data_IF_557316861616
#
_entry.id   IF_557316861616
#
_cell.length_a   1.000
_cell.length_b   1.000
_cell.length_c   1.000
_cell.angle_alpha   90.00
_cell.angle_beta   90.00
_cell.angle_gamma   90.00
#
_symmetry.space_group_name_H-M   'P 1'
#
loop_
_entity.id
_entity.type
_entity.pdbx_description
1 polymer ?
#
# COMPACT_ATOMS: atom_id res chain seq x y z
N UNK A 1 26.34 -18.86 -18.44
CA UNK A 1 25.20 -18.47 -17.36
C UNK A 1 24.45 -19.59 -17.61
N UNK A 2 23.73 -20.57 -17.11
CA UNK A 2 22.73 -21.37 -17.49
C UNK A 2 22.01 -20.49 -17.23
N UNK A 3 20.74 -20.54 -18.86
CA UNK A 3 19.58 -20.26 -18.91
C UNK A 3 18.55 -20.44 -17.89
N UNK A 4 18.42 -19.62 -17.41
CA UNK A 4 17.53 -19.77 -16.09
C UNK A 4 16.00 -19.96 -16.97
N UNK A 5 15.55 -21.59 -16.15
CA UNK A 5 14.45 -22.54 -16.44
C UNK A 5 13.40 -21.23 -16.59
N UNK A 6 12.39 -20.82 -17.27
CA UNK A 6 11.20 -19.75 -17.29
C UNK A 6 10.53 -19.96 -16.20
N UNK A 7 10.55 -21.18 -15.80
CA UNK A 7 9.71 -21.25 -14.51
C UNK A 7 10.43 -20.50 -12.91
N UNK A 8 12.09 -20.23 -13.37
CA UNK A 8 12.11 -20.01 -11.96
C UNK A 8 12.20 -18.30 -11.51
N UNK A 9 12.29 -17.67 -13.12
CA UNK A 9 12.13 -16.37 -13.15
C UNK A 9 10.64 -15.99 -12.74
N UNK A 10 9.47 -16.39 -13.41
CA UNK A 10 8.27 -15.91 -12.96
C UNK A 10 8.05 -16.69 -11.50
N UNK A 11 8.88 -17.14 -10.61
CA UNK A 11 8.78 -17.28 -9.04
C UNK A 11 9.20 -16.71 -8.39
N UNK A 12 10.39 -16.07 -8.89
CA UNK A 12 11.31 -15.17 -8.29
C UNK A 12 10.75 -13.76 -8.22
N UNK A 13 9.72 -13.54 -9.75
CA UNK A 13 9.01 -12.23 -9.91
C UNK A 13 7.65 -12.59 -8.66
N UNK A 14 6.95 -13.70 -8.72
CA UNK A 14 5.65 -14.06 -7.47
C UNK A 14 6.21 -13.63 -6.26
N UNK A 15 7.19 -14.16 -5.98
CA UNK A 15 7.80 -14.13 -4.55
C UNK A 15 8.19 -12.63 -4.15
N UNK A 16 8.73 -12.10 -5.16
CA UNK A 16 9.30 -9.96 -4.88
C UNK A 16 7.76 -9.36 -4.96
N UNK A 17 7.29 -9.66 -5.86
CA UNK A 17 5.52 -9.14 -5.95
C UNK A 17 4.62 -8.95 -4.53
N UNK A 18 4.92 -10.34 -3.83
CA UNK A 18 4.25 -10.49 -2.04
C UNK A 18 5.35 -10.33 -1.34
N UNK A 19 6.35 -10.34 -1.49
CA UNK A 19 7.80 -9.69 -0.16
C UNK A 19 7.24 -8.08 -0.56
N UNK A 20 6.87 -7.47 -1.52
CA UNK A 20 6.98 -6.19 -1.63
C UNK A 20 5.76 -5.77 -0.73
N UNK A 21 4.79 -6.53 -1.45
CA UNK A 21 3.22 -6.11 -1.32
C UNK A 21 3.04 -6.19 0.37
N UNK A 22 3.40 -7.13 0.68
CA UNK A 22 3.16 -7.48 2.30
C UNK A 22 3.87 -6.65 3.53
N UNK A 23 5.26 -6.31 2.97
CA UNK A 23 6.31 -5.21 3.85
C UNK A 23 5.32 -4.13 3.41
N UNK A 24 4.72 -3.10 2.33
CA UNK A 24 4.92 -2.15 2.17
C UNK A 24 3.19 -2.23 3.39
N UNK A 25 2.32 -3.13 3.15
CA UNK A 25 1.20 -3.09 3.38
C UNK A 25 1.34 -3.03 4.72
N UNK A 26 2.23 -3.53 6.07
CA UNK A 26 2.39 -3.80 7.31
C UNK A 26 3.20 -2.44 7.66
N UNK A 27 3.93 -2.17 6.93
CA UNK A 27 4.54 -0.34 7.21
C UNK A 27 4.02 0.49 6.74
N UNK A 28 2.75 0.44 6.14
CA UNK A 28 1.73 1.37 5.90
C UNK A 28 0.32 1.14 7.35
N UNK A 29 0.08 -0.05 7.26
CA UNK A 29 -0.70 -0.17 8.82
C UNK A 29 0.00 0.36 9.98
N UNK A 30 1.07 0.62 10.39
CA UNK A 30 1.53 0.87 11.10
C UNK A 30 2.24 2.59 11.02
N UNK A 31 2.56 3.06 10.26
CA UNK A 31 2.65 4.68 9.76
C UNK A 31 1.38 5.08 9.54
N UNK A 32 0.63 4.61 9.15
CA UNK A 32 -0.74 5.09 8.55
C UNK A 32 -1.63 5.21 9.58
N UNK A 33 -1.72 4.48 10.43
CA UNK A 33 -2.45 4.11 12.03
C UNK A 33 -2.29 5.80 12.57
N UNK A 34 -1.10 5.94 12.67
CA UNK A 34 -1.26 7.70 13.57
C UNK A 34 -1.31 8.41 12.78
N UNK A 35 -1.40 8.58 11.91
CA UNK A 35 -1.79 9.63 10.54
C UNK A 35 -2.97 9.52 9.93
N UNK A 36 -3.91 8.88 9.78
CA UNK A 36 -5.09 8.63 10.02
C UNK A 36 -6.46 8.99 11.66
N UNK A 37 -5.18 8.80 12.48
CA UNK A 37 -5.84 9.29 13.79
C UNK A 37 -6.10 10.25 13.92
N UNK A 38 -4.69 10.96 13.47
CA UNK A 38 -4.28 12.63 13.28
C UNK A 38 -5.80 13.07 12.65
N UNK A 39 -5.32 12.73 10.96
CA UNK A 39 -6.59 13.24 10.54
C UNK A 39 -8.14 12.87 10.90
N UNK A 40 -8.38 11.98 11.30
CA UNK A 40 -9.61 11.86 11.91
C UNK A 40 -9.77 12.76 12.56
N UNK A 41 -9.32 13.22 13.56
CA UNK A 41 -9.35 14.14 14.57
C UNK A 41 -8.77 15.11 14.80
N UNK A 42 -7.80 15.95 13.75
CA UNK A 42 -7.32 17.36 13.93
C UNK A 42 -8.62 18.26 13.54
N UNK A 43 -8.35 19.31 14.52
CA UNK A 43 -9.97 20.35 13.65
C UNK A 43 -8.33 21.57 13.62
N UNK A 44 -7.20 21.48 13.36
CA UNK A 44 -6.43 22.50 12.88
C UNK A 44 -6.53 22.74 11.03
N UNK A 45 -6.15 23.63 11.01
CA UNK A 45 -6.18 24.41 9.07
C UNK A 45 -5.09 22.93 8.60
N UNK A 46 -4.29 22.80 9.16
CA UNK A 46 -3.30 21.57 8.54
C UNK A 46 -3.78 20.32 8.06
N UNK A 47 -4.99 20.26 8.73
CA UNK A 47 -6.06 18.95 7.82
C UNK A 47 -6.29 18.59 6.67
N UNK A 48 -6.55 20.13 6.05
CA UNK A 48 -6.42 20.01 4.46
C UNK A 48 -5.16 19.71 3.81
N UNK A 49 -4.61 20.65 4.05
CA UNK A 49 -3.02 20.31 3.24
C UNK A 49 -2.33 18.56 3.26
N UNK A 50 -3.07 18.01 4.44
CA UNK A 50 -1.97 17.20 5.26
C UNK A 50 -3.21 15.50 4.49
N UNK A 51 -4.16 16.19 4.09
CA UNK A 51 -5.22 15.14 3.58
C UNK A 51 -4.85 15.01 2.32
N UNK A 52 -4.85 16.24 1.51
CA UNK A 52 -4.34 16.51 0.01
C UNK A 52 -3.25 15.78 -0.48
N UNK A 53 -1.93 16.10 0.60
CA UNK A 53 -0.88 15.33 0.29
C UNK A 53 -0.98 13.41 0.44
N UNK A 54 -1.83 13.00 1.68
CA UNK A 54 -1.93 11.68 1.65
C UNK A 54 -2.89 11.53 0.09
N UNK A 55 -3.67 12.02 -0.59
CA UNK A 55 -4.58 11.51 -1.54
C UNK A 55 -3.82 11.54 -2.81
N UNK A 56 -2.71 12.63 -2.55
CA UNK A 56 -1.90 13.49 -4.21
C UNK A 56 -1.56 11.85 -4.76
N UNK A 57 -1.12 10.78 -4.63
CA UNK A 57 -0.51 9.87 -5.29
C UNK A 57 -2.25 8.90 -6.16
N UNK A 58 -3.72 9.25 -5.90
CA UNK A 58 -4.66 9.04 -6.51
C UNK A 58 -4.71 9.61 -7.68
N UNK A 59 -4.30 10.92 -7.89
CA UNK A 59 -4.23 11.92 -9.22
C UNK A 59 -2.73 11.63 -9.66
N UNK A 60 -2.01 11.50 -8.58
CA UNK A 60 -0.72 11.86 -10.08
C UNK A 60 -0.56 10.67 -11.07
N UNK A 61 0.07 10.80 -12.17
CA UNK A 61 0.91 9.64 -12.81
C UNK A 61 1.54 9.25 -12.01
N UNK A 62 1.66 7.74 -12.46
CA UNK A 62 2.27 6.87 -11.79
C UNK A 62 3.79 6.87 -12.06
N UNK A 63 4.26 7.31 -13.13
CA UNK A 63 5.41 7.72 -13.59
C UNK A 63 6.16 9.05 -12.91
N UNK A 64 4.84 9.95 -13.03
CA UNK A 64 5.76 11.37 -12.73
C UNK A 64 5.79 10.96 -11.29
N UNK A 65 5.19 10.53 -10.36
CA UNK A 65 5.66 10.08 -8.86
C UNK A 65 6.99 9.37 -8.77
N UNK A 66 7.29 8.12 -9.44
CA UNK A 66 8.73 7.32 -9.81
C UNK A 66 9.35 8.16 -9.86
N UNK A 67 9.37 9.13 -11.29
CA UNK A 67 10.42 10.33 -11.57
C UNK A 67 10.86 11.02 -10.65
N UNK A 68 9.86 11.83 -9.85
CA UNK A 68 10.31 12.65 -8.72
C UNK A 68 10.81 11.99 -7.42
N UNK A 69 10.64 10.73 -7.17
CA UNK A 69 11.20 9.98 -6.13
C UNK A 69 12.62 9.47 -6.74
N UNK A 70 13.02 8.76 -8.06
CA UNK A 70 14.09 8.43 -8.44
C UNK A 70 15.18 10.00 -7.96
N UNK A 71 14.90 10.96 -8.64
CA UNK A 71 15.55 12.17 -8.64
C UNK A 71 16.06 12.20 -7.30
N UNK A 72 14.84 11.95 -6.11
CA UNK A 72 14.91 12.58 -4.66
C UNK A 72 15.83 10.95 -3.40
N UNK A 73 15.15 10.42 -4.21
CA UNK A 73 16.36 9.19 -3.69
C UNK A 73 17.46 8.93 -4.06
N UNK A 74 17.78 9.07 -5.00
CA UNK A 74 19.01 9.12 -6.00
C UNK A 74 20.38 9.58 -5.61
N UNK A 75 21.47 9.65 -6.34
CA UNK A 75 22.74 10.47 -5.75
C UNK A 75 22.70 11.60 -5.02
N UNK A 76 22.06 11.79 -6.11
CA UNK A 76 22.57 13.55 -6.26
C UNK A 76 21.18 14.33 -5.56
N UNK A 77 20.43 13.49 -5.12
CA UNK A 77 19.00 13.80 -4.69
C UNK A 77 19.26 14.17 -3.03
N UNK A 78 18.29 14.96 -2.12
CA UNK A 78 18.39 15.59 -0.95
C UNK A 78 18.21 14.28 0.35
N UNK A 79 17.63 13.24 -0.47
CA UNK A 79 17.80 11.89 0.35
C UNK A 79 18.54 11.37 0.01
N UNK A 80 18.69 10.94 -1.15
CA UNK A 80 20.39 10.06 -1.38
C UNK A 80 21.58 10.38 -1.02
N UNK A 81 21.62 11.83 -0.98
CA UNK A 81 22.87 12.18 0.15
C UNK A 81 22.83 11.80 1.83
N UNK A 82 21.74 12.06 1.92
CA UNK A 82 21.29 11.61 3.54
C UNK A 82 21.72 10.28 3.72
N UNK A 83 20.87 9.34 2.74
CA UNK A 83 21.29 7.61 2.82
C UNK A 83 22.68 7.26 2.59
N UNK A 84 23.28 8.09 1.68
CA UNK A 84 24.97 7.76 1.77
C UNK A 84 25.74 8.26 3.08
N UNK A 85 25.67 9.33 3.52
CA UNK A 85 26.19 9.98 4.64
C UNK A 85 25.95 9.00 5.94
N UNK A 86 24.90 8.46 5.82
CA UNK A 86 24.42 7.32 6.80
C UNK A 86 24.85 5.58 6.62
N UNK A 87 25.69 5.69 5.30
CA UNK A 87 26.40 4.71 4.97
C UNK A 87 25.22 3.31 4.87
N UNK A 88 24.07 3.56 4.22
CA UNK A 88 22.87 2.57 3.58
C UNK A 88 22.72 3.18 2.51
N UNK A 89 24.14 3.69 1.31
CA UNK A 89 24.24 3.74 -0.10
C UNK A 89 22.58 4.33 -0.67
N UNK A 90 22.93 4.40 -1.64
CA UNK A 90 21.22 4.67 -2.99
C UNK A 90 20.31 3.84 -2.77
N UNK A 91 19.25 4.48 -2.67
CA UNK A 91 18.03 3.62 -2.53
C UNK A 91 17.51 2.94 -4.27
N UNK A 92 17.46 3.72 -5.16
CA UNK A 92 17.07 3.32 -5.99
C UNK A 92 17.68 2.37 -7.11
N UNK A 93 16.91 1.43 -7.77
CA UNK A 93 17.32 0.16 -7.97
C UNK A 93 17.56 -0.88 -6.81
N UNK A 94 17.20 -0.77 -6.11
CA UNK A 94 17.03 -1.74 -5.07
C UNK A 94 15.63 -2.42 -4.55
N UNK A 95 15.32 -3.63 -3.68
CA UNK A 95 13.96 -3.86 -2.86
C UNK A 95 13.79 -2.48 -1.91
N UNK A 96 14.95 -1.78 -1.60
CA UNK A 96 14.85 -0.83 -0.78
C UNK A 96 13.84 0.02 -1.10
N UNK A 97 14.11 0.74 -2.37
CA UNK A 97 13.67 1.47 -3.00
C UNK A 97 12.29 1.19 -3.83
N UNK A 98 11.53 -0.11 -3.77
CA UNK A 98 10.76 -0.28 -4.53
C UNK A 98 9.57 0.15 -3.10
N UNK A 99 9.89 -0.63 -1.80
CA UNK A 99 9.60 -0.51 -0.72
C UNK A 99 9.25 0.72 -0.35
N UNK A 100 9.79 1.93 -0.87
CA UNK A 100 9.85 3.74 -0.37
C UNK A 100 8.77 3.83 -1.28
N UNK A 101 9.22 3.74 -2.21
CA UNK A 101 8.11 3.90 -3.62
C UNK A 101 6.60 3.85 -3.39
N UNK A 102 6.45 2.00 -3.02
CA UNK A 102 5.15 1.31 -2.84
C UNK A 102 4.48 2.25 -1.68
N UNK A 103 5.17 2.40 -0.59
CA UNK A 103 4.65 3.00 0.44
C UNK A 103 4.12 4.40 0.09
N UNK A 104 4.09 5.15 -0.48
CA UNK A 104 4.00 6.73 -1.15
C UNK A 104 3.46 6.44 -1.72
N UNK A 105 3.06 5.34 -2.84
CA UNK A 105 2.34 5.18 -3.92
C UNK A 105 0.65 4.60 -3.46
N UNK A 106 1.07 3.91 -2.52
CA UNK A 106 -0.13 3.14 -1.49
C UNK A 106 -1.21 3.56 -0.49
N UNK A 107 0.15 4.51 0.18
CA UNK A 107 -0.64 5.46 1.36
C UNK A 107 -1.83 5.85 1.49
N UNK A 108 -2.71 6.44 -0.15
CA UNK A 108 -3.99 6.69 0.23
C UNK A 108 -5.37 5.21 0.60
N UNK A 109 -4.37 4.55 -0.21
CA UNK A 109 -5.19 3.16 -0.02
C UNK A 109 -5.46 2.49 1.24
N UNK A 110 -4.63 2.75 1.74
CA UNK A 110 -4.81 2.65 3.44
C UNK A 110 -4.99 3.48 4.63
N UNK A 111 -4.56 4.64 4.55
CA UNK A 111 -4.83 5.55 5.55
C UNK A 111 -6.37 6.05 5.11
N UNK A 112 -6.94 6.07 4.19
CA UNK A 112 -8.38 6.90 3.71
C UNK A 112 -9.17 5.66 4.56
N UNK A 113 -9.60 4.52 4.33
CA UNK A 113 -10.37 3.17 5.08
C UNK A 113 -10.10 3.55 6.17
N UNK A 114 -8.95 3.41 7.25
CA UNK A 114 -8.45 3.76 8.21
C UNK A 114 -9.18 4.67 9.19
N UNK A 115 -9.18 6.09 8.50
CA UNK A 115 -9.19 7.51 8.47
C UNK A 115 -11.14 7.27 8.58
N UNK A 116 -11.63 7.11 7.54
CA UNK A 116 -12.95 6.88 7.72
C UNK A 116 -13.71 6.08 8.82
N UNK A 117 -12.92 4.94 9.23
CA UNK A 117 -13.38 4.21 10.27
C UNK A 117 -13.42 4.99 11.40
N UNK A 118 -12.12 5.32 12.21
CA UNK A 118 -12.07 6.13 12.99
C UNK A 118 -13.35 7.43 13.26
N UNK A 119 -13.47 8.38 12.04
CA UNK A 119 -14.46 9.56 12.05
C UNK A 119 -16.21 8.50 12.44
N UNK A 120 -15.77 7.24 11.47
CA UNK A 120 -17.75 6.40 11.75
C UNK A 120 -17.37 6.16 13.37
N UNK A 121 -16.44 6.15 13.61
CA UNK A 121 -16.84 6.04 15.77
C UNK A 121 -17.32 6.89 16.48
N UNK A 122 -17.23 8.29 16.04
CA UNK A 122 -17.34 9.23 16.80
C UNK A 122 -16.77 10.03 17.77
N UNK A 123 -17.22 10.68 19.14
CA UNK A 123 -16.70 11.24 20.19
C UNK A 123 -17.66 10.40 21.69
N UNK A 124 -18.67 9.50 21.00
CA UNK A 124 -19.51 9.02 22.20
C UNK A 124 -18.39 7.42 23.10
N UNK A 125 -18.22 6.81 22.15
CA UNK A 125 -17.19 5.59 23.02
C UNK A 125 -16.02 6.11 23.62
N UNK A 126 -15.69 7.23 23.28
CA UNK A 126 -14.84 7.63 24.04
C UNK A 126 -14.68 8.22 25.30
N UNK A 127 -16.13 9.03 24.98
CA UNK A 127 -16.40 9.95 26.83
C UNK A 127 -16.88 8.90 27.15
N UNK A 128 -17.41 7.70 26.95
CA UNK A 128 -17.70 6.75 27.78
C UNK A 128 -16.58 6.25 28.39
N UNK A 129 -15.28 5.90 27.51
CA UNK A 129 -14.23 5.21 28.22
C UNK A 129 -13.42 6.36 29.18
N UNK A 130 -13.71 7.82 28.91
CA UNK A 130 -13.14 9.05 29.65
C UNK A 130 -14.29 8.56 31.36
N UNK A 131 -15.30 8.13 31.37
CA UNK A 131 -15.96 8.40 31.98
C UNK A 131 -15.53 6.75 33.64
N UNK A 132 -15.23 5.92 32.65
CA UNK A 132 -14.24 4.93 33.31
C UNK A 132 -12.93 4.86 33.78
N UNK A 133 -12.44 6.70 33.51
CA UNK A 133 -10.67 6.86 33.96
C UNK A 133 -10.11 6.20 33.17
N UNK A 134 -10.38 5.71 32.10
CA UNK A 134 -9.51 4.75 30.81
C UNK A 134 -8.30 5.69 30.52
N UNK A 135 -7.14 5.29 31.00
CA UNK A 135 -6.45 6.64 30.09
C UNK A 135 -6.18 6.75 28.10
N UNK A 136 -6.11 7.50 27.38
CA UNK A 136 -5.78 7.39 25.91
C UNK A 136 -5.54 6.14 25.39
N UNK A 137 -4.06 5.49 25.71
CA UNK A 137 -4.21 4.37 25.04
C UNK A 137 -4.65 3.03 25.41
N UNK A 138 -5.13 3.16 26.55
CA UNK A 138 -5.99 2.02 27.07
C UNK A 138 -7.56 2.21 26.04
N UNK A 139 -7.82 3.73 26.38
CA UNK A 139 -9.38 4.11 25.49
C UNK A 139 -9.01 3.26 23.35
N UNK A 140 -7.65 4.06 23.03
CA UNK A 140 -7.30 3.32 22.13
C UNK A 140 -7.56 2.00 21.44
N UNK A 141 -6.77 0.95 22.18
CA UNK A 141 -6.28 -0.19 22.21
C UNK A 141 -7.58 -0.91 22.53
N UNK A 142 -8.32 -0.56 23.24
CA UNK A 142 -9.41 -1.78 24.16
C UNK A 142 -10.69 -1.09 23.37
N UNK A 143 -11.28 0.61 23.41
CA UNK A 143 -12.61 0.70 22.30
C UNK A 143 -12.22 1.00 20.24
N UNK A 144 -11.37 1.85 20.33
CA UNK A 144 -11.19 2.31 18.91
C UNK A 144 -10.61 1.52 18.14
N UNK A 145 -9.34 0.78 17.81
CA UNK A 145 -9.08 -0.54 17.44
C UNK A 145 -9.80 -1.42 17.27
N UNK A 146 -10.51 -2.28 18.16
CA UNK A 146 -12.16 -3.32 17.93
C UNK A 146 -12.71 -2.87 17.16
N UNK A 147 -13.34 -1.08 17.34
CA UNK A 147 -14.35 -0.89 16.42
C UNK A 147 -14.09 -0.56 14.81
N UNK A 148 -12.72 -0.25 15.11
CA UNK A 148 -12.64 0.27 13.64
C UNK A 148 -11.69 -1.00 12.42
N UNK A 149 -11.87 -2.53 13.09
CA UNK A 149 -11.32 -3.71 12.58
C UNK A 149 -11.84 -3.93 11.34
N UNK A 150 -12.76 -3.23 11.14
CA UNK A 150 -13.84 -3.53 9.63
C UNK A 150 -12.72 -2.39 8.44
N UNK A 151 -12.46 -1.36 8.99
CA UNK A 151 -11.49 0.14 8.08
C UNK A 151 -9.91 -0.90 7.87
N UNK A 152 -9.36 -1.79 9.39
CA UNK A 152 -8.57 -1.51 8.84
C UNK A 152 -8.34 -3.12 8.08
N UNK A 153 -9.20 -3.97 8.24
CA UNK A 153 -9.48 -4.97 6.94
C UNK A 153 -9.28 -4.20 5.96
N UNK A 154 -10.31 -3.40 5.73
CA UNK A 154 -10.11 -2.79 3.92
C UNK A 154 -8.90 -2.79 3.92
N UNK A 155 -8.35 -1.81 4.66
CA UNK A 155 -7.05 -0.93 4.08
C UNK A 155 -5.60 -2.16 3.86
N UNK A 156 -5.62 -3.34 4.63
CA UNK A 156 -5.28 -3.99 4.74
C UNK A 156 -5.17 -4.55 3.36
N UNK A 157 -6.63 -4.96 2.78
CA UNK A 157 -6.32 -5.84 1.25
C UNK A 157 -6.04 -4.86 0.13
N UNK A 158 -6.73 -3.51 0.75
CA UNK A 158 -7.01 -2.52 -0.48
C UNK A 158 -5.01 -2.39 -0.48
N UNK A 159 -4.69 -2.10 -0.07
CA UNK A 159 -3.05 -1.73 0.15
C UNK A 159 -1.99 -2.75 -0.27
N UNK A 160 -2.70 -4.24 -0.06
CA UNK A 160 -1.86 -5.46 -0.38
C UNK A 160 -2.31 -5.33 -1.83
N UNK A 161 -3.66 -5.30 -2.35
CA UNK A 161 -3.78 -5.77 -3.71
C UNK A 161 -3.04 -4.66 -4.44
N UNK A 162 -3.33 -3.08 -4.23
CA UNK A 162 -2.93 -1.98 -4.86
C UNK A 162 -1.06 -2.49 -5.55
N UNK A 163 -0.97 -2.77 -4.09
CA UNK A 163 0.76 -2.66 -4.44
C UNK A 163 0.83 -4.07 -5.59
N UNK A 164 0.35 -5.43 -5.13
CA UNK A 164 0.54 -6.48 -6.03
C UNK A 164 0.58 -5.78 -7.76
N UNK A 165 -0.50 -5.08 -7.46
CA UNK A 165 -0.78 -4.43 -9.32
C UNK A 165 0.06 -3.03 -9.82
N UNK A 166 0.87 -2.74 -8.88
CA UNK A 166 1.77 -1.56 -9.35
C UNK A 166 2.69 -2.25 -10.21
N UNK A 167 2.99 -0.82 -11.09
CA UNK A 167 3.99 -1.29 -12.39
C UNK A 167 3.99 0.29 -12.58
N UNK A 168 4.07 1.22 -12.60
CA UNK A 168 4.68 2.95 -13.03
C UNK A 168 5.70 3.01 -11.83
N UNK A 169 5.10 3.22 -10.80
CA UNK A 169 6.10 3.74 -9.61
C UNK A 169 7.32 2.53 -9.81
N UNK A 170 6.95 1.46 -10.11
CA UNK A 170 8.48 0.37 -9.74
C UNK A 170 8.90 0.20 -10.71
N UNK A 171 8.65 0.28 -12.18
CA UNK A 171 9.56 0.78 -13.03
C UNK A 171 10.05 1.77 -12.86
N UNK A 172 10.33 2.64 -12.44
CA UNK A 172 10.94 3.90 -12.66
C UNK A 172 12.09 4.17 -11.50
N UNK A 173 11.55 3.26 -10.35
CA UNK A 173 12.46 3.71 -8.82
C UNK A 173 13.28 1.98 -8.96
N UNK A 174 12.89 0.86 -9.91
CA UNK A 174 13.31 -0.53 -10.00
C UNK A 174 14.17 -0.60 -10.97
N UNK A 175 13.86 -0.04 -11.76
CA UNK A 175 14.84 -0.67 -13.64
C UNK A 175 14.28 -1.62 -13.78
N UNK A 176 13.54 -2.76 -12.99
CA UNK A 176 13.29 -3.94 -13.91
C UNK A 176 14.13 -5.18 -13.66
N UNK A 177 15.19 -5.09 -12.63
CA UNK A 177 16.21 -6.18 -12.40
C UNK A 177 15.87 -7.27 -12.49
N UNK A 178 16.32 -8.46 -12.96
CA UNK A 178 15.79 -9.88 -12.12
C UNK A 178 16.23 -10.47 -11.03
N UNK A 179 16.09 -10.79 -10.39
CA UNK A 179 15.80 -11.33 -8.96
C UNK A 179 15.92 -10.02 -7.70
N UNK A 180 15.78 -9.09 -7.70
CA UNK A 180 15.91 -7.79 -7.23
C UNK A 180 14.89 -6.92 -7.59
N UNK A 181 14.47 -6.63 -8.07
CA UNK A 181 13.49 -5.49 -8.36
C UNK A 181 12.32 -5.98 -9.54
N UNK A 182 12.55 -7.14 -10.07
CA UNK A 182 11.33 -7.47 -11.13
C UNK A 182 10.58 -8.05 -10.53
N UNK A 183 9.13 -7.51 -10.64
CA UNK A 183 8.07 -8.21 -9.83
C UNK A 183 7.10 -8.53 -11.09
N UNK A 184 5.49 -8.89 -10.69
CA UNK A 184 5.08 -9.62 -11.63
C UNK A 184 4.58 -8.73 -12.77
N UNK A 185 3.90 -7.64 -12.43
CA UNK A 185 3.65 -6.86 -13.39
C UNK A 185 4.58 -6.11 -14.47
N UNK A 186 5.78 -6.08 -14.21
CA UNK A 186 7.14 -6.01 -14.78
C UNK A 186 6.94 -7.17 -15.79
N UNK A 187 7.09 -8.32 -15.13
CA UNK A 187 7.65 -9.40 -16.37
C UNK A 187 6.41 -9.64 -16.92
N UNK A 188 5.12 -9.34 -16.53
CA UNK A 188 3.59 -9.58 -17.82
C UNK A 188 4.29 -8.55 -18.76
N UNK A 189 4.87 -7.57 -18.61
CA UNK A 189 5.13 -6.00 -19.73
C UNK A 189 6.34 -6.77 -20.79
N UNK A 190 7.60 -7.29 -19.85
CA UNK A 190 8.18 -7.81 -20.56
C UNK A 190 8.06 -8.95 -21.68
N UNK A 191 7.47 -9.90 -21.18
CA UNK A 191 6.54 -10.87 -22.43
C UNK A 191 6.16 -10.02 -23.44
N UNK A 192 5.06 -9.30 -23.01
CA UNK A 192 4.62 -8.51 -24.01
C UNK A 192 5.47 -7.68 -25.24
N UNK A 193 6.38 -6.87 -24.55
CA UNK A 193 7.67 -6.29 -25.80
C UNK A 193 8.28 -7.96 -26.16
N UNK A 194 8.41 -8.59 -25.94
CA UNK A 194 8.93 -9.78 -26.42
C UNK A 194 8.28 -10.47 -27.71
N UNK A 195 6.88 -10.11 -27.61
CA UNK A 195 6.11 -10.89 -28.25
C UNK A 195 5.52 -11.73 -27.85
N UNK A 196 5.76 -12.55 -26.46
CA UNK A 196 5.92 -13.90 -25.86
C UNK A 196 4.34 -14.20 -25.05
N UNK A 197 2.96 -14.00 -25.87
CA UNK A 197 1.79 -13.43 -25.29
C UNK A 197 1.74 -14.93 -24.57
N UNK A 198 1.98 -15.57 -24.88
CA UNK A 198 1.55 -16.96 -24.58
C UNK A 198 1.83 -17.06 -22.73
N UNK A 199 3.38 -16.87 -22.29
CA UNK A 199 3.61 -16.67 -21.10
C UNK A 199 3.42 -15.55 -20.11
N UNK A 200 3.34 -14.23 -21.18
CA UNK A 200 2.32 -13.25 -20.62
C UNK A 200 0.66 -13.28 -20.15
N UNK A 201 -0.13 -14.45 -21.60
CA UNK A 201 -1.70 -14.32 -20.64
C UNK A 201 -1.54 -15.43 -19.75
N UNK A 202 -0.50 -16.56 -19.24
CA UNK A 202 -0.73 -17.44 -17.93
C UNK A 202 -0.52 -16.34 -16.91
N UNK A 203 0.56 -15.62 -16.71
CA UNK A 203 1.03 -14.22 -15.78
C UNK A 203 -0.29 -13.58 -15.27
N UNK A 204 -0.67 -13.13 -16.90
CA UNK A 204 -1.76 -11.93 -16.57
C UNK A 204 -3.02 -13.04 -15.84
N UNK A 205 -3.93 -14.13 -16.30
CA UNK A 205 -4.69 -14.89 -15.58
C UNK A 205 -4.35 -15.12 -14.31
N UNK A 206 -3.33 -15.34 -13.99
CA UNK A 206 -2.91 -15.65 -12.98
C UNK A 206 -3.47 -14.49 -11.85
N UNK A 207 -3.20 -13.33 -12.00
CA UNK A 207 -3.15 -12.08 -11.15
C UNK A 207 -4.58 -11.84 -11.31
N UNK A 208 -5.26 -12.06 -12.89
CA UNK A 208 -6.91 -11.82 -12.41
C UNK A 208 -7.70 -13.03 -11.62
N UNK A 209 -7.10 -13.83 -11.30
CA UNK A 209 -7.74 -14.73 -10.51
C UNK A 209 -7.06 -14.18 -9.21
N UNK A 210 -5.74 -14.02 -8.57
CA UNK A 210 -5.56 -13.64 -7.67
C UNK A 210 -6.37 -12.15 -7.23
N UNK A 211 -6.45 -11.60 -8.11
CA UNK A 211 -7.55 -9.79 -7.64
C UNK A 211 -8.93 -9.82 -7.21
N UNK A 212 -9.47 -11.05 -8.54
CA UNK A 212 -10.39 -11.78 -8.09
C UNK A 212 -11.20 -12.74 -6.58
N UNK A 213 -10.19 -13.20 -6.27
CA UNK A 213 -10.09 -14.04 -5.06
C UNK A 213 -9.69 -12.60 -3.79
N UNK A 214 -9.00 -12.10 -4.08
CA UNK A 214 -8.63 -11.02 -2.61
C UNK A 214 -9.92 -10.48 -2.70
N UNK A 215 -10.88 -10.07 -3.73
CA UNK A 215 -11.74 -9.31 -3.65
C UNK A 215 -13.00 -10.11 -3.23
N UNK A 216 -13.27 -11.31 -3.43
CA UNK A 216 -13.87 -11.62 -2.91
C UNK A 216 -14.05 -11.93 -1.77
N UNK A 217 -12.74 -12.37 -1.00
CA UNK A 217 -12.51 -12.43 0.49
C UNK A 217 -12.65 -10.96 1.01
N UNK A 218 -12.73 -9.74 0.57
CA UNK A 218 -12.71 -8.61 0.89
C UNK A 218 -14.55 -8.18 1.05
N UNK A 219 -14.89 -9.08 0.17
CA UNK A 219 -16.49 -8.75 -0.07
C UNK A 219 -17.13 -9.80 1.11
N UNK A 220 -16.51 -10.85 1.50
CA UNK A 220 -17.58 -11.69 2.25
C UNK A 220 -17.02 -11.80 3.67
N UNK A 221 -16.02 -11.12 4.29
CA UNK A 221 -15.37 -10.75 5.57
C UNK A 221 -16.00 -9.50 5.95
N UNK A 222 -16.44 -8.11 5.01
CA UNK A 222 -16.86 -7.26 5.39
C UNK A 222 -18.58 -7.03 5.04
N UNK A 223 -19.35 -7.68 5.98
CA UNK A 223 -20.71 -7.23 5.59
C UNK A 223 -21.33 -5.90 6.27
N UNK A 224 -20.41 -5.08 6.24
CA UNK A 224 -21.10 -3.46 5.76
C UNK A 224 -22.25 -3.51 5.32
N UNK A 225 -22.79 -3.96 3.85
CA UNK A 225 -23.75 -3.57 2.96
C UNK A 225 -24.85 -4.03 3.28
N UNK A 226 -25.09 -5.32 4.10
CA UNK A 226 -25.98 -6.04 4.67
C UNK A 226 -26.83 -5.67 4.99
N UNK A 227 -26.80 -4.45 6.53
CA UNK A 227 -27.69 -4.37 6.91
C UNK A 227 -28.09 -2.93 7.01
N UNK A 228 -28.40 -2.38 6.33
CA UNK A 228 -28.96 -1.15 5.78
C UNK A 228 -30.32 -1.28 4.85
N UNK A 229 -30.57 -2.73 4.41
CA UNK A 229 -31.53 -2.78 3.75
C UNK A 229 -32.81 -3.14 4.31
N UNK A 230 -32.54 -3.41 5.55
CA UNK A 230 -34.12 -4.02 6.76
C UNK A 230 -34.84 -3.03 7.43
N UNK A 231 -34.48 -2.08 7.82
CA UNK A 231 -35.06 -1.18 8.33
C UNK A 231 -36.05 0.00 7.90
N UNK A 232 -36.83 -0.25 7.27
CA UNK A 232 -38.06 0.30 6.55
C UNK A 232 -39.20 -0.36 6.27
N UNK A 233 -39.59 -0.55 7.75
CA UNK A 233 -41.14 -0.46 7.89
C UNK A 233 -41.35 -0.07 9.36
#
# INVERSE_FOLDING_TARGET
>A
MPADAPGHAAWSAIRLTLELASLTTVILLLLGTPLAWWLARARSWWKGPAGALVALPLVLPPSVLGFYLLVTLGPDGPIGKLTQSLGLGVLPFTFGGLVVGSVLYSMPFVVQPIQNAFEAIGERPLEAAATLRASPLDSFCSVVLPLARPGYLTAAVMGFAHTVGEFGVVLMIGGNIPDRTRVVSLQIYDHVEALEFTQASWLSAGMVLFSFVVLLVLYTLNPTGRRRSGRIR
#
